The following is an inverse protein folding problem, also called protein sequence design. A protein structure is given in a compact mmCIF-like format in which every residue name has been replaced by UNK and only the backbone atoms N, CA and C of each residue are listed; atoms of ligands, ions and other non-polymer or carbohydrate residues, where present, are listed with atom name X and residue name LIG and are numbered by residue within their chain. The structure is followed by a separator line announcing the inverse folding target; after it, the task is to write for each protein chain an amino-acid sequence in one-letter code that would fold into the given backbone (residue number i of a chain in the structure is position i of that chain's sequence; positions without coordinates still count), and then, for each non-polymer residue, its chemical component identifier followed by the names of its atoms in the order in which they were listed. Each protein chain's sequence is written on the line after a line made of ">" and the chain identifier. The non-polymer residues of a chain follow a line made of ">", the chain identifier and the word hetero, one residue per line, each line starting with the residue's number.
data_IF_010951649882
#
_entry.id   IF_010951649882
#
_cell.length_a   1.000
_cell.length_b   1.000
_cell.length_c   1.000
_cell.angle_alpha   90.00
_cell.angle_beta   90.00
_cell.angle_gamma   90.00
#
_symmetry.space_group_name_H-M   'P 1'
#
loop_
_entity.id
_entity.type
_entity.pdbx_description
1 polymer ?
#
# COMPACT_ATOMS: atom_id res chain seq x y z
N UNK A 1 -18.95 8.07 19.34
CA UNK A 1 -17.56 9.03 19.74
C UNK A 1 -18.15 9.06 21.13
N UNK A 2 -17.10 10.02 22.30
CA UNK A 2 -17.76 10.31 23.66
C UNK A 2 -18.73 12.02 23.40
N UNK A 3 -19.52 12.02 24.63
CA UNK A 3 -20.44 12.97 24.71
C UNK A 3 -19.50 14.52 24.19
N UNK A 4 -20.29 15.27 23.57
CA UNK A 4 -19.77 16.25 23.24
C UNK A 4 -18.38 16.56 22.14
N UNK A 5 -18.22 15.48 21.25
CA UNK A 5 -17.09 14.94 20.79
C UNK A 5 -18.05 15.85 19.51
N UNK A 6 -17.32 17.03 18.69
CA UNK A 6 -17.95 17.86 17.22
C UNK A 6 -18.00 16.53 16.22
N UNK A 7 -17.13 15.89 16.18
CA UNK A 7 -17.18 14.71 15.33
C UNK A 7 -18.38 13.76 15.23
N UNK A 8 -19.22 13.65 16.36
CA UNK A 8 -20.38 13.35 16.55
C UNK A 8 -21.53 14.15 15.75
N UNK A 9 -21.30 15.43 15.58
CA UNK A 9 -22.94 15.90 14.92
C UNK A 9 -22.04 16.21 12.94
N UNK A 10 -20.90 16.17 12.93
CA UNK A 10 -20.59 16.33 11.41
C UNK A 10 -20.16 14.98 10.79
N UNK A 11 -19.92 13.69 11.62
CA UNK A 11 -19.26 12.70 10.79
C UNK A 11 -20.08 11.71 11.02
N UNK A 12 -21.03 11.36 11.93
CA UNK A 12 -21.90 10.36 12.50
C UNK A 12 -21.76 9.55 13.91
N UNK A 13 -21.74 8.25 14.06
CA UNK A 13 -21.89 8.05 15.54
C UNK A 13 -20.57 7.19 16.06
N UNK A 14 -19.55 7.01 15.27
CA UNK A 14 -18.41 6.33 14.81
C UNK A 14 -17.60 6.76 13.91
N UNK A 15 -16.24 6.28 13.83
CA UNK A 15 -15.22 6.33 12.70
C UNK A 15 -15.08 4.96 12.90
N UNK A 16 -15.29 4.19 11.42
CA UNK A 16 -15.14 3.15 11.04
C UNK A 16 -13.84 2.70 11.01
N UNK A 17 -13.99 1.27 11.92
CA UNK A 17 -12.64 0.33 12.58
C UNK A 17 -12.62 -1.03 12.01
N UNK A 18 -11.77 -1.31 11.25
CA UNK A 18 -11.26 -2.83 10.92
C UNK A 18 -10.06 -3.52 11.94
N UNK A 19 -10.59 -4.87 12.35
CA UNK A 19 -9.36 -5.80 13.10
C UNK A 19 -8.24 -5.94 12.30
N UNK A 20 -7.14 -6.14 12.37
CA UNK A 20 -6.21 -6.76 11.71
C UNK A 20 -6.19 -7.80 11.21
N UNK A 21 -5.51 -8.61 10.24
CA UNK A 21 -5.62 -10.01 9.79
C UNK A 21 -4.77 -10.74 11.20
N UNK A 22 -5.31 -12.26 11.33
CA UNK A 22 -4.87 -13.06 11.96
C UNK A 22 -4.23 -14.36 10.87
N UNK A 23 -3.07 -15.39 11.98
CA UNK A 23 -2.70 -16.40 11.39
C UNK A 23 -3.76 -17.51 11.62
N UNK A 24 -3.91 -18.93 11.35
CA UNK A 24 -4.69 -20.04 11.31
C UNK A 24 -5.97 -19.58 11.67
N UNK A 25 -7.10 -18.67 10.40
CA UNK A 25 -8.08 -18.54 10.39
C UNK A 25 -9.19 -19.49 10.39
N UNK A 26 -8.47 -21.02 10.22
CA UNK A 26 -9.73 -22.20 10.22
C UNK A 26 -10.59 -22.78 11.11
N UNK A 27 -11.10 -22.59 10.78
CA UNK A 27 -12.20 -23.61 12.02
C UNK A 27 -11.91 -24.68 12.45
N UNK A 28 -12.19 -24.96 13.48
CA UNK A 28 -12.99 -24.87 14.58
C UNK A 28 -11.41 -23.88 15.15
N UNK A 29 -11.82 -22.15 15.64
CA UNK A 29 -10.85 -21.20 16.33
C UNK A 29 -10.05 -22.28 17.27
N UNK A 30 -9.33 -22.96 17.24
CA UNK A 30 -8.15 -23.43 18.75
C UNK A 30 -8.55 -22.29 19.79
N UNK A 31 -8.54 -22.94 20.98
CA UNK A 31 -8.29 -21.74 21.81
C UNK A 31 -7.10 -21.43 22.62
N UNK A 32 -6.27 -21.09 21.05
CA UNK A 32 -5.24 -20.17 21.27
C UNK A 32 -5.33 -18.35 21.30
N UNK A 33 -4.62 -17.95 21.86
CA UNK A 33 -4.62 -16.74 21.52
C UNK A 33 -4.07 -16.08 20.10
N UNK A 34 -5.13 -14.73 19.56
CA UNK A 34 -4.78 -14.70 18.04
C UNK A 34 -3.94 -13.95 17.82
N UNK A 35 -3.18 -14.35 17.39
CA UNK A 35 -1.70 -13.56 16.78
C UNK A 35 -2.10 -13.02 15.63
N UNK A 36 -1.02 -11.98 15.28
CA UNK A 36 -1.62 -11.01 13.93
C UNK A 36 -0.31 -11.15 13.18
N UNK A 37 -0.76 -10.84 12.00
CA UNK A 37 0.33 -11.08 10.77
C UNK A 37 1.22 -10.32 10.70
N UNK A 38 2.84 -10.39 10.59
CA UNK A 38 3.10 -9.24 9.86
C UNK A 38 3.18 -9.59 8.58
N UNK A 39 3.38 -8.70 7.62
CA UNK A 39 2.69 -8.81 6.09
C UNK A 39 4.59 -8.91 5.42
N UNK A 40 5.19 -7.96 5.95
CA UNK A 40 7.07 -7.58 5.70
C UNK A 40 8.27 -9.04 6.58
N UNK A 41 8.98 -8.81 5.78
CA UNK A 41 10.03 -9.23 6.53
C UNK A 41 10.54 -8.71 7.29
N UNK A 42 11.09 -9.39 8.64
CA UNK A 42 11.20 -8.74 10.02
C UNK A 42 12.59 -8.38 10.13
N UNK A 43 13.48 -8.10 8.86
CA UNK A 43 15.01 -7.30 8.75
C UNK A 43 15.07 -6.29 8.32
N UNK A 44 15.72 -5.46 8.37
CA UNK A 44 15.87 -4.21 7.53
C UNK A 44 16.93 -4.54 6.15
N UNK A 45 15.75 -4.76 5.51
CA UNK A 45 16.74 -5.21 4.26
C UNK A 45 15.85 -4.62 3.52
N UNK A 46 15.44 -3.39 3.15
CA UNK A 46 15.35 -2.54 1.81
C UNK A 46 13.45 -3.24 1.69
N UNK A 47 12.90 -4.22 2.11
CA UNK A 47 11.68 -4.55 1.68
C UNK A 47 10.69 -3.07 1.33
N UNK A 48 10.60 -2.37 1.78
CA UNK A 48 9.57 -1.01 1.30
C UNK A 48 10.27 -0.65 -0.35
N UNK A 49 11.57 -0.79 -0.36
CA UNK A 49 11.79 -0.71 -1.68
C UNK A 49 11.20 -2.37 -2.75
N UNK A 50 12.31 -3.56 -2.38
CA UNK A 50 12.43 -4.42 -3.29
C UNK A 50 10.83 -5.39 -2.79
N UNK A 51 9.69 -5.28 -1.92
CA UNK A 51 8.48 -5.56 -1.66
C UNK A 51 9.48 -7.47 -0.52
N UNK A 52 8.94 -7.62 -0.04
CA UNK A 52 8.34 -9.19 0.72
C UNK A 52 7.87 -10.51 0.12
N UNK A 53 6.85 -9.57 -1.12
CA UNK A 53 6.18 -10.89 -1.93
C UNK A 53 7.17 -11.18 -2.99
N UNK A 54 7.33 -12.24 -3.78
CA UNK A 54 8.38 -12.23 -5.10
C UNK A 54 7.08 -12.31 -5.97
N UNK A 55 5.78 -12.00 -6.08
CA UNK A 55 4.99 -11.21 -7.50
C UNK A 55 5.51 -10.14 -7.27
N UNK A 56 5.07 -9.13 -6.72
CA UNK A 56 5.74 -8.03 -6.36
C UNK A 56 6.94 -7.60 -6.61
N UNK A 57 8.06 -7.94 -6.01
CA UNK A 57 9.44 -7.24 -6.39
C UNK A 57 9.49 -8.10 -7.46
N UNK A 58 9.43 -8.87 -8.38
CA UNK A 58 8.79 -8.93 -10.12
C UNK A 58 8.22 -7.98 -10.77
N UNK A 59 7.33 -7.54 -9.89
CA UNK A 59 6.70 -6.22 -10.99
C UNK A 59 7.50 -4.82 -11.06
N UNK A 60 7.93 -4.88 -9.55
CA UNK A 60 8.86 -3.79 -9.48
C UNK A 60 10.21 -3.63 -10.47
N UNK A 61 10.66 -4.29 -10.72
CA UNK A 61 12.05 -4.44 -11.84
C UNK A 61 11.51 -4.49 -12.95
N UNK A 62 12.51 -3.96 -13.31
CA UNK A 62 12.80 -3.70 -14.82
C UNK A 62 13.60 -4.93 -15.75
N UNK A 63 12.48 -6.09 -16.65
CA UNK A 63 13.07 -6.96 -16.78
C UNK A 63 13.04 -7.27 -18.28
N UNK A 64 12.78 -6.00 -19.10
CA UNK A 64 13.28 -5.81 -20.38
C UNK A 64 14.03 -5.66 -20.83
N UNK A 65 15.46 -5.75 -20.11
CA UNK A 65 16.70 -5.17 -20.15
C UNK A 65 17.49 -6.13 -19.33
N UNK A 66 18.55 -6.40 -19.46
CA UNK A 66 19.71 -7.50 -18.73
C UNK A 66 20.27 -6.60 -17.63
N UNK A 67 19.68 -5.06 -17.40
CA UNK A 67 20.88 -3.76 -16.49
C UNK A 67 20.45 -4.28 -15.57
N UNK A 68 19.82 -5.10 -14.38
CA UNK A 68 19.16 -5.27 -13.17
C UNK A 68 18.24 -3.58 -12.73
N UNK A 69 18.05 -2.95 -13.40
CA UNK A 69 17.19 -1.73 -12.84
C UNK A 69 15.86 -2.35 -12.32
N UNK A 70 15.50 -0.81 -11.39
CA UNK A 70 13.94 -1.16 -11.44
C UNK A 70 12.91 -0.62 -12.25
N UNK A 71 11.93 -0.69 -12.61
CA UNK A 71 10.66 0.03 -13.13
C UNK A 71 11.10 1.06 -12.57
N UNK A 72 10.53 1.99 -13.43
CA UNK A 72 10.25 3.68 -13.43
C UNK A 72 8.99 3.99 -14.27
N UNK A 73 8.55 5.59 -13.93
CA UNK A 73 7.81 5.95 -14.67
C UNK A 73 7.73 6.11 -15.93
N UNK A 74 7.51 5.86 -16.87
CA UNK A 74 7.18 6.01 -18.09
C UNK A 74 6.26 7.42 -18.94
N UNK A 75 5.44 8.08 -18.03
CA UNK A 75 4.55 9.12 -17.99
C UNK A 75 5.22 10.67 -17.60
N UNK A 76 5.90 10.56 -16.65
CA UNK A 76 6.29 11.93 -15.84
C UNK A 76 7.79 11.43 -15.12
N UNK A 77 8.15 12.47 -15.54
CA UNK A 77 10.10 12.48 -14.68
C UNK A 77 9.96 13.89 -13.90
N UNK A 78 10.72 13.82 -13.12
CA UNK A 78 11.51 14.97 -11.84
C UNK A 78 12.85 15.53 -13.18
N UNK A 79 12.47 16.91 -13.61
CA UNK A 79 13.81 17.38 -14.48
C UNK A 79 14.83 16.04 -15.01
N UNK A 80 14.12 14.81 -15.55
CA UNK A 80 15.08 14.18 -16.13
C UNK A 80 15.57 13.05 -14.59
N UNK A 81 15.04 13.12 -13.83
CA UNK A 81 14.91 12.03 -12.86
C UNK A 81 14.26 11.10 -12.64
N UNK A 82 13.94 10.17 -12.48
CA UNK A 82 13.58 8.58 -12.53
C UNK A 82 11.83 9.10 -11.56
N UNK A 83 10.84 9.05 -11.36
CA UNK A 83 9.57 8.60 -10.92
C UNK A 83 9.34 6.97 -10.26
N UNK A 84 8.88 6.66 -9.35
CA UNK A 84 8.04 5.30 -8.75
C UNK A 84 6.83 5.17 -9.86
N UNK A 85 6.71 4.01 -10.66
CA UNK A 85 5.96 3.66 -11.67
C UNK A 85 4.80 3.51 -11.12
N UNK A 86 3.62 4.36 -12.02
CA UNK A 86 2.08 4.07 -10.96
C UNK A 86 1.36 2.68 -10.77
N UNK A 87 1.01 2.74 -9.82
CA UNK A 87 0.27 1.24 -9.50
C UNK A 87 -1.14 1.18 -10.62
N UNK A 88 -1.11 -0.18 -11.11
CA UNK A 88 -2.31 0.16 -11.71
C UNK A 88 -3.66 -0.28 -10.80
N UNK A 89 -3.65 -0.85 -9.80
CA UNK A 89 -5.27 -0.91 -9.09
C UNK A 89 -6.01 0.11 -8.76
N UNK A 90 -7.33 0.02 -9.07
CA UNK A 90 -8.84 0.92 -8.95
C UNK A 90 -9.46 0.13 -8.05
N UNK A 91 -10.44 1.14 -7.49
CA UNK A 91 -10.42 2.44 -7.36
C UNK A 91 -8.75 3.24 -6.66
N UNK A 92 -8.31 4.18 -7.57
CA UNK A 92 -7.43 4.77 -6.54
C UNK A 92 -7.76 5.92 -5.46
N UNK A 93 -6.99 6.01 -4.29
CA UNK A 93 -7.58 6.65 -3.46
C UNK A 93 -6.74 8.26 -4.00
N UNK A 94 -5.24 7.88 -4.67
CA UNK A 94 -4.91 9.31 -5.29
C UNK A 94 -5.58 10.30 -6.33
N UNK A 95 -6.30 9.20 -7.10
CA UNK A 95 -7.18 9.75 -8.04
C UNK A 95 -8.46 10.50 -7.05
N UNK A 96 -9.31 9.81 -6.22
CA UNK A 96 -9.93 10.17 -5.38
C UNK A 96 -9.93 11.46 -5.08
N UNK A 97 -8.90 11.95 -4.76
CA UNK A 97 -8.44 13.22 -4.00
C UNK A 97 -8.63 14.60 -4.94
N UNK A 98 -8.32 14.81 -6.46
CA UNK A 98 -8.46 15.12 -7.10
C UNK A 98 -8.51 14.35 -8.43
N UNK A 99 -9.44 14.59 -9.27
CA UNK A 99 -10.76 13.74 -10.11
C UNK A 99 -10.42 14.87 -11.42
N UNK A 100 -9.75 15.73 -10.96
CA UNK A 100 -9.69 16.61 -12.52
C UNK A 100 -8.23 16.20 -12.73
N UNK A 101 -7.14 16.06 -12.00
CA UNK A 101 -5.76 15.89 -12.17
C UNK A 101 -5.15 14.11 -12.70
N UNK A 102 -6.39 13.21 -11.78
CA UNK A 102 -6.10 11.97 -12.09
C UNK A 102 -5.12 11.14 -12.24
N UNK A 103 -4.24 11.73 -10.68
CA UNK A 103 -2.84 10.82 -11.28
C UNK A 103 -2.84 10.03 -9.99
N UNK A 104 -2.59 8.68 -10.46
CA UNK A 104 -2.65 7.51 -10.00
C UNK A 104 -1.80 7.40 -9.08
N UNK A 105 -1.67 6.54 -7.56
CA UNK A 105 -0.99 6.33 -6.79
C UNK A 105 0.25 5.47 -7.10
N UNK A 106 1.51 5.76 -6.82
CA UNK A 106 2.63 5.11 -6.91
C UNK A 106 3.03 3.49 -6.60
N UNK A 107 3.67 2.95 -7.25
CA UNK A 107 3.96 1.78 -6.83
C UNK A 107 5.13 1.27 -6.60
N UNK A 108 5.34 0.75 -5.05
CA UNK A 108 6.43 0.60 -4.23
C UNK A 108 6.28 -0.82 -3.96
N UNK A 109 7.39 -1.25 -3.10
CA UNK A 109 7.85 -2.52 -2.12
C UNK A 109 7.15 -2.54 -1.24
N UNK A 110 6.52 -1.19 -0.64
CA UNK A 110 5.41 -1.18 0.35
C UNK A 110 4.07 -0.97 0.19
N UNK A 111 2.62 -1.35 0.12
CA UNK A 111 1.47 -0.46 -0.14
C UNK A 111 1.20 0.77 0.78
N UNK A 112 1.79 1.14 1.81
CA UNK A 112 1.65 2.24 2.33
C UNK A 112 2.64 3.71 1.93
N UNK A 113 3.83 3.00 1.05
CA UNK A 113 4.49 3.85 0.50
C UNK A 113 3.58 4.17 -1.17
N UNK A 114 2.91 3.05 -1.76
CA UNK A 114 2.39 3.85 -2.75
C UNK A 114 1.25 4.43 -2.69
N UNK A 115 0.59 4.76 -1.33
CA UNK A 115 -0.12 5.51 -1.30
C UNK A 115 -0.33 7.12 -1.31
N UNK A 116 1.49 7.83 -1.77
CA UNK A 116 1.87 8.61 -2.06
C UNK A 116 1.15 9.42 -3.60
N UNK A 117 0.91 10.35 -3.60
CA UNK A 117 0.85 11.64 -4.79
C UNK A 117 2.15 12.28 -4.84
#
# INVERSE_FOLDING_TARGET
>A
FPPNDPKARTQGKCMPFFRAGFVCPTPPYKSLAREQINALTSFLDASFVYSSEPSLASRLRNLSSPLGLMAVNQEVSDHGLPYLPYDSKKPSPCEFINTTARVPCFLAGKETEAQKC
#
